data_IF_195292361705
#
_entry.id   IF_195292361705
#
_cell.length_a   1.000
_cell.length_b   1.000
_cell.length_c   1.000
_cell.angle_alpha   90.00
_cell.angle_beta   90.00
_cell.angle_gamma   90.00
#
_symmetry.space_group_name_H-M   'P 1'
#
loop_
_entity.id
_entity.type
_entity.pdbx_description
1 polymer ?
#
# COMPACT_ATOMS: atom_id res chain seq x y z
N UNK A 1 49.23 -15.01 8.34
CA UNK A 1 49.13 -13.56 6.96
C UNK A 1 47.66 -13.24 6.78
N UNK A 2 47.09 -12.23 7.61
CA UNK A 2 47.51 -11.07 7.83
C UNK A 2 46.89 -10.14 6.89
N UNK A 3 45.76 -9.34 7.61
CA UNK A 3 45.74 -8.03 7.08
C UNK A 3 43.75 -8.03 6.64
N UNK A 4 42.96 -8.42 6.99
CA UNK A 4 41.72 -7.87 6.82
C UNK A 4 40.63 -7.94 8.27
N UNK A 5 41.55 -7.74 9.17
CA UNK A 5 40.22 -7.72 10.50
C UNK A 5 40.47 -7.27 11.52
N UNK A 6 41.16 -5.66 11.56
CA UNK A 6 41.40 -5.09 12.12
C UNK A 6 42.10 -3.06 11.66
N UNK A 7 40.46 -2.75 10.87
CA UNK A 7 41.07 -1.40 10.22
C UNK A 7 39.53 -0.56 9.53
N UNK A 8 38.20 -1.43 9.85
CA UNK A 8 37.44 0.17 9.90
C UNK A 8 36.43 -0.11 11.01
N UNK A 9 36.71 -0.09 11.98
CA UNK A 9 36.12 -0.18 13.09
C UNK A 9 35.72 1.41 13.32
N UNK A 10 34.95 2.37 13.02
CA UNK A 10 34.76 3.47 13.16
C UNK A 10 33.41 4.21 12.24
N UNK A 11 32.92 3.87 11.43
CA UNK A 11 31.63 4.31 10.84
C UNK A 11 30.81 3.37 10.22
N UNK A 12 30.82 2.25 10.25
CA UNK A 12 29.98 1.21 9.74
C UNK A 12 29.57 0.16 10.54
N UNK A 13 29.72 0.31 12.34
CA UNK A 13 28.23 -0.47 13.17
C UNK A 13 27.40 0.31 13.21
N UNK A 14 27.53 1.42 13.28
CA UNK A 14 25.65 1.82 13.65
C UNK A 14 24.69 1.90 12.77
N UNK A 15 25.22 1.40 11.16
CA UNK A 15 24.43 1.46 10.00
C UNK A 15 23.45 -0.35 10.33
N UNK A 16 24.85 -0.84 10.12
CA UNK A 16 24.79 -2.51 9.97
C UNK A 16 23.30 -3.42 11.27
N UNK A 17 23.76 -2.72 12.50
CA UNK A 17 22.71 -3.18 14.13
C UNK A 17 21.37 -2.43 13.59
N UNK A 18 20.63 -1.59 12.78
CA UNK A 18 19.74 -1.60 12.64
C UNK A 18 18.82 -2.11 11.71
N UNK A 19 19.59 -2.50 10.70
CA UNK A 19 18.96 -3.48 9.97
C UNK A 19 19.20 -4.98 9.95
N UNK A 20 19.69 -4.92 10.88
CA UNK A 20 20.47 -6.82 11.45
C UNK A 20 19.03 -7.26 12.32
N UNK A 21 18.25 -6.83 12.60
CA UNK A 21 17.19 -6.99 13.58
C UNK A 21 15.45 -6.81 12.61
N UNK A 22 15.72 -6.49 11.24
CA UNK A 22 14.34 -6.63 10.33
C UNK A 22 14.26 -8.09 10.25
N UNK A 23 13.13 -8.57 10.50
CA UNK A 23 12.94 -10.48 9.93
C UNK A 23 11.57 -9.73 9.16
N UNK A 24 11.05 -10.97 7.99
CA UNK A 24 10.09 -10.76 7.31
C UNK A 24 9.01 -10.29 8.16
N UNK A 25 8.82 -11.21 9.45
CA UNK A 25 7.63 -10.90 10.29
C UNK A 25 7.42 -9.27 10.52
N UNK A 26 8.42 -8.86 10.35
CA UNK A 26 8.01 -7.21 10.70
C UNK A 26 7.10 -6.66 9.36
N UNK A 27 7.52 -7.07 8.14
CA UNK A 27 6.83 -6.59 7.07
C UNK A 27 5.55 -7.37 7.10
N UNK A 28 5.74 -8.53 7.19
CA UNK A 28 3.93 -8.94 7.22
C UNK A 28 3.15 -8.44 8.23
N UNK A 29 3.54 -8.11 9.70
CA UNK A 29 2.93 -7.24 10.53
C UNK A 29 1.86 -5.80 9.95
N UNK A 30 2.95 -5.11 9.13
CA UNK A 30 2.88 -3.80 8.31
C UNK A 30 2.16 -3.81 7.67
N UNK A 31 1.96 -4.81 6.71
CA UNK A 31 1.33 -4.93 5.82
C UNK A 31 -0.38 -5.25 6.03
N UNK A 32 -0.38 -6.26 7.09
CA UNK A 32 -1.72 -6.77 7.78
C UNK A 32 -2.14 -5.47 8.17
N UNK A 33 -1.04 -4.75 9.21
CA UNK A 33 -2.03 -3.50 9.97
C UNK A 33 -2.55 -2.09 9.18
N UNK A 34 -1.86 -2.37 8.00
CA UNK A 34 -2.07 -1.29 7.08
C UNK A 34 -3.68 -1.67 6.45
N UNK A 35 -3.64 -3.12 6.03
CA UNK A 35 -4.59 -3.46 5.88
C UNK A 35 -5.96 -3.48 6.13
N UNK A 36 -5.87 -3.32 7.87
CA UNK A 36 -6.78 -3.37 8.63
C UNK A 36 -6.94 -1.90 8.87
N UNK A 37 -6.16 -0.68 8.55
CA UNK A 37 -6.70 0.49 8.66
C UNK A 37 -7.20 1.34 7.64
N UNK A 38 -6.56 0.98 6.65
CA UNK A 38 -7.52 0.74 5.46
C UNK A 38 -9.16 0.19 5.23
N UNK A 39 -8.92 -1.07 5.39
CA UNK A 39 -10.38 -1.34 5.40
C UNK A 39 -11.42 -0.25 6.86
N UNK A 40 -11.05 0.24 8.14
CA UNK A 40 -11.58 0.82 9.36
C UNK A 40 -11.97 2.27 8.21
N UNK A 41 -10.91 2.80 7.86
CA UNK A 41 -11.01 4.18 6.51
C UNK A 41 -12.51 3.98 6.19
N UNK A 42 -12.59 2.84 5.23
CA UNK A 42 -14.03 2.64 4.18
C UNK A 42 -14.97 2.51 4.92
N UNK A 43 -15.15 1.87 6.48
CA UNK A 43 -16.49 2.37 7.29
C UNK A 43 -16.52 3.43 7.70
N UNK A 44 -15.53 4.14 8.36
CA UNK A 44 -15.93 5.12 9.16
C UNK A 44 -16.32 6.71 7.64
N UNK A 45 -15.44 6.78 7.01
CA UNK A 45 -15.73 7.81 6.04
C UNK A 45 -16.28 7.44 4.58
N UNK A 46 -17.41 6.78 4.47
CA UNK A 46 -18.29 6.36 3.62
C UNK A 46 -18.90 7.18 2.84
N UNK A 47 -18.95 8.74 3.66
CA UNK A 47 -19.41 9.84 2.48
C UNK A 47 -18.46 10.49 1.76
N UNK A 48 -17.22 10.48 2.02
CA UNK A 48 -16.17 11.08 1.04
C UNK A 48 -15.88 9.95 0.09
N UNK A 49 -16.49 10.55 -0.98
CA UNK A 49 -15.75 9.17 -2.10
C UNK A 49 -14.10 9.64 -2.28
N UNK A 50 -13.95 10.29 -2.16
CA UNK A 50 -12.50 10.80 -2.43
C UNK A 50 -11.71 9.80 -1.32
N UNK A 51 -11.98 9.92 -0.09
CA UNK A 51 -11.69 9.25 0.87
C UNK A 51 -11.86 8.31 0.54
N UNK A 52 -12.30 7.26 0.08
CA UNK A 52 -13.11 5.50 -0.46
C UNK A 52 -12.04 5.60 -0.97
N UNK A 53 -11.89 6.32 -2.25
CA UNK A 53 -11.21 5.82 -3.25
C UNK A 53 -9.00 5.40 -2.97
N UNK A 54 -8.70 6.43 -1.67
CA UNK A 54 -7.78 6.40 -1.14
C UNK A 54 -7.64 5.69 -0.38
N UNK A 55 -8.64 4.81 0.66
CA UNK A 55 -8.31 3.44 1.24
C UNK A 55 -8.53 2.38 0.27
N UNK A 56 -9.26 2.28 -0.83
CA UNK A 56 -8.62 1.46 -1.59
C UNK A 56 -7.02 0.96 -2.22
N UNK A 57 -6.64 2.32 -2.39
CA UNK A 57 -5.04 2.18 -2.82
C UNK A 57 -4.16 2.04 -1.99
N UNK A 58 -4.78 2.57 -0.46
CA UNK A 58 -4.02 2.05 0.77
C UNK A 58 -4.40 0.05 0.74
N UNK A 59 -5.16 -0.08 0.17
CA UNK A 59 -5.36 -1.34 0.33
C UNK A 59 -4.62 -2.23 -0.59
N UNK A 60 -5.04 -2.03 -1.47
CA UNK A 60 -3.86 -2.52 -2.50
C UNK A 60 -2.17 -2.40 -2.46
N UNK A 61 -1.75 -0.84 -1.78
CA UNK A 61 -0.52 -1.01 -1.71
C UNK A 61 -0.18 -1.97 -0.36
N UNK A 62 -0.95 -2.17 1.17
CA UNK A 62 -0.54 -3.53 1.92
C UNK A 62 -0.60 -4.75 1.04
N UNK A 63 -1.49 -5.14 0.62
CA UNK A 63 -1.58 -6.72 0.05
C UNK A 63 -0.02 -6.66 -0.65
N UNK A 64 0.50 -5.24 -1.57
CA UNK A 64 1.68 -5.75 -2.37
C UNK A 64 3.13 -5.56 -1.46
N UNK A 65 3.09 -5.32 -0.32
CA UNK A 65 4.11 -5.19 0.29
C UNK A 65 3.88 -6.57 1.38
N UNK A 66 2.45 -7.65 1.44
CA UNK A 66 2.74 -8.67 2.12
C UNK A 66 3.39 -10.08 0.78
N UNK A 67 2.78 -9.36 -0.70
CA UNK A 67 3.35 -10.42 -1.58
C UNK A 67 4.83 -10.12 -2.28
N UNK A 68 5.51 -8.80 -1.65
CA UNK A 68 7.07 -9.00 -1.91
C UNK A 68 7.67 -9.89 -0.73
N UNK A 69 7.29 -9.25 0.59
CA UNK A 69 7.70 -10.37 1.53
C UNK A 69 7.77 -11.76 0.94
N UNK A 70 6.43 -12.16 0.81
CA UNK A 70 6.63 -13.76 0.61
C UNK A 70 7.14 -14.09 -0.66
N UNK A 71 7.10 -13.07 -1.90
CA UNK A 71 8.60 -13.31 -2.81
C UNK A 71 9.71 -13.49 -2.46
N UNK A 72 9.76 -12.44 -1.17
CA UNK A 72 10.99 -12.66 -0.85
C UNK A 72 11.61 -14.07 -0.12
N UNK A 73 11.01 -14.43 0.58
CA UNK A 73 10.95 -15.80 1.79
C UNK A 73 10.88 -16.99 0.75
N UNK A 74 10.38 -17.09 -0.38
CA UNK A 74 10.35 -18.04 -1.02
C UNK A 74 11.32 -18.28 -2.78
N UNK A 75 12.03 -17.23 -2.10
CA UNK A 75 13.28 -16.65 -3.38
C UNK A 75 12.39 -16.50 -4.97
N UNK A 76 11.19 -16.46 -4.79
CA UNK A 76 11.06 -16.74 -6.08
C UNK A 76 10.90 -14.92 -6.86
N UNK A 77 11.75 -14.56 -7.61
CA UNK A 77 11.51 -13.35 -8.51
C UNK A 77 9.98 -13.17 -9.44
N UNK A 78 9.02 -13.91 -9.69
CA UNK A 78 7.87 -14.16 -10.50
C UNK A 78 6.91 -12.70 -9.53
N UNK A 79 7.31 -13.18 -7.93
CA UNK A 79 6.24 -12.45 -7.33
C UNK A 79 6.81 -10.84 -7.19
N UNK A 80 7.99 -10.51 -7.70
CA UNK A 80 8.16 -8.92 -7.31
C UNK A 80 7.74 -8.59 -8.76
N UNK A 81 7.62 -9.09 -9.75
CA UNK A 81 7.31 -8.69 -11.12
C UNK A 81 5.96 -8.86 -11.53
N UNK A 82 4.90 -9.57 -10.69
CA UNK A 82 3.35 -9.40 -10.42
C UNK A 82 3.09 -8.06 -9.75
N UNK A 83 3.81 -7.78 -8.62
CA UNK A 83 3.83 -6.47 -8.09
C UNK A 83 3.43 -5.44 -8.63
N UNK A 84 4.81 -5.60 -9.86
CA UNK A 84 4.50 -4.14 -10.36
C UNK A 84 2.93 -4.13 -11.37
N UNK A 85 2.54 -5.16 -11.85
CA UNK A 85 1.26 -5.66 -12.36
C UNK A 85 0.06 -4.92 -11.18
N UNK A 86 0.26 -5.56 -10.72
CA UNK A 86 -1.14 -4.47 -9.22
C UNK A 86 -0.72 -3.34 -9.32
N UNK A 87 0.64 -2.39 -9.34
CA UNK A 87 0.43 -1.22 -9.36
C UNK A 87 0.31 -0.26 -10.09
N UNK A 88 0.11 -1.03 -11.75
CA UNK A 88 -0.26 -0.52 -12.93
C UNK A 88 -1.70 -0.29 -12.85
N UNK A 89 -2.10 -1.89 -12.35
CA UNK A 89 -3.99 -1.81 -12.31
C UNK A 89 -4.27 -0.64 -11.15
N UNK A 90 -3.71 -0.31 -10.19
CA UNK A 90 -4.03 0.52 -8.99
C UNK A 90 -4.01 2.37 -9.63
N UNK A 91 -3.06 2.24 -10.75
CA UNK A 91 -3.10 3.43 -11.14
C UNK A 91 -3.79 3.87 -12.08
N UNK A 92 -4.12 2.62 -12.88
CA UNK A 92 -5.44 2.76 -14.08
C UNK A 92 -6.66 3.08 -13.62
N UNK A 93 -6.56 2.36 -11.97
CA UNK A 93 -8.22 1.93 -11.19
C UNK A 93 -8.20 3.42 -10.37
N UNK A 94 -7.10 4.16 -10.39
CA UNK A 94 -7.24 5.75 -9.73
C UNK A 94 -7.51 6.53 -10.53
N UNK A 95 -7.07 6.74 -11.56
CA UNK A 95 -7.25 7.07 -12.91
C UNK A 95 -8.52 7.40 -13.43
N UNK A 96 -9.40 5.95 -13.09
CA UNK A 96 -10.85 5.71 -13.69
C UNK A 96 -11.51 6.56 -12.70
N UNK A 97 -11.65 6.30 -10.97
CA UNK A 97 -12.11 6.30 -9.76
C UNK A 97 -12.17 8.18 -10.27
N UNK A 98 -11.04 8.73 -9.99
CA UNK A 98 -11.19 9.77 -9.84
C UNK A 98 -11.99 11.10 -11.62
N UNK A 99 -11.57 10.36 -12.56
CA UNK A 99 -12.86 10.81 -13.75
C UNK A 99 -14.28 10.75 -13.15
N UNK A 100 -14.64 9.83 -12.95
CA UNK A 100 -15.94 9.80 -12.29
C UNK A 100 -16.34 10.43 -11.39
N UNK A 101 -15.69 10.67 -10.23
CA UNK A 101 -15.99 11.83 -9.27
C UNK A 101 -15.56 12.91 -9.71
N UNK A 102 -14.95 13.48 -10.59
CA UNK A 102 -15.16 14.60 -11.21
C UNK A 102 -16.25 15.18 -12.18
N UNK A 103 -16.86 13.70 -12.70
CA UNK A 103 -17.62 13.82 -13.43
C UNK A 103 -19.19 14.27 -12.98
N UNK A 104 -19.28 13.54 -11.82
CA UNK A 104 -20.17 13.57 -10.70
C UNK A 104 -20.33 14.68 -9.81
N UNK A 105 -18.96 15.41 -9.72
CA UNK A 105 -19.08 16.87 -9.17
C UNK A 105 -19.59 17.50 -10.11
N UNK A 106 -19.30 17.39 -11.53
CA UNK A 106 -19.41 18.53 -11.96
C UNK A 106 -21.30 18.96 -12.11
N UNK A 107 -22.08 17.03 -11.94
CA UNK A 107 -23.07 17.33 -12.40
C UNK A 107 -24.17 18.08 -10.76
N UNK A 108 -23.51 17.09 -9.67
CA UNK A 108 -24.25 17.19 -8.53
C UNK A 108 -23.48 18.16 -7.34
N UNK A 109 -22.42 19.13 -7.63
CA UNK A 109 -21.47 20.08 -6.83
C UNK A 109 -21.15 19.60 -5.79
N UNK A 110 -21.60 18.29 -5.10
CA UNK A 110 -21.29 17.32 -3.83
C UNK A 110 -20.46 16.10 -3.74
N UNK A 111 -19.95 15.71 -2.80
CA UNK A 111 -18.82 14.57 -2.65
C UNK A 111 -19.23 13.60 -1.92
N UNK A 112 -20.63 13.95 -1.58
CA UNK A 112 -21.02 12.88 -0.21
C UNK A 112 -22.23 11.52 -1.07
N UNK A 113 -21.50 10.50 -1.12
CA UNK A 113 -22.12 9.43 -1.50
C UNK A 113 -23.76 9.40 -1.63
N UNK A 114 -24.05 9.71 0.08
CA UNK A 114 -25.73 9.65 0.54
C UNK A 114 -26.26 10.11 -0.07
N UNK A 115 -25.87 10.95 -0.86
CA UNK A 115 -27.31 11.99 -1.69
C UNK A 115 -27.23 10.87 -2.94
N UNK A 116 -26.26 10.44 -3.27
CA UNK A 116 -26.82 9.47 -4.72
C UNK A 116 -27.72 8.50 -4.49
N UNK A 117 -28.87 8.89 -4.07
CA UNK A 117 -30.54 7.84 -3.49
C UNK A 117 -30.86 7.93 -4.56
N UNK A 118 -31.31 8.08 -6.05
CA UNK A 118 -31.89 8.85 -6.87
C UNK A 118 -32.85 7.01 -7.33
N UNK A 119 -32.44 6.00 -7.71
CA UNK A 119 -32.91 4.79 -7.71
C UNK A 119 -33.39 3.61 -6.34
N UNK A 120 -34.94 3.80 -5.92
CA UNK A 120 -35.46 3.40 -5.28
C UNK A 120 -36.79 2.42 -6.20
N UNK A 121 -36.06 1.19 -5.90
CA UNK A 121 -37.07 0.73 -6.19
C UNK A 121 -38.46 0.05 -5.56
#
# INVERSE_FOLDING_TARGET
MSVLATGLSGAGLLGAGLFSGLTPGHFLTLGATLFCISVAGIFLNRKNVIVLLMCIELMLLAVNINFITFSRQLGDQAGQVFVFFILTVAAAEAAIGLAILVTLFRNRRTINVAEIDSMKG
#
